data_IF_512848104086
#
_entry.id   IF_512848104086
#
_cell.length_a   1.000
_cell.length_b   1.000
_cell.length_c   1.000
_cell.angle_alpha   90.00
_cell.angle_beta   90.00
_cell.angle_gamma   90.00
#
_symmetry.space_group_name_H-M   'P 1'
#
loop_
_entity.id
_entity.type
_entity.pdbx_description
1 polymer ?
#
# COMPACT_ATOMS: atom_id res chain seq x y z
N UNK A 1 -19.54 -29.35 -4.68
CA UNK A 1 -20.73 -28.85 -4.65
C UNK A 1 -21.07 -28.34 -3.72
N UNK A 2 -21.25 -28.65 -2.33
CA UNK A 2 -21.65 -27.74 -1.18
C UNK A 2 -20.58 -27.22 -0.33
N UNK A 3 -20.11 -25.93 -1.13
CA UNK A 3 -19.23 -25.06 -0.28
C UNK A 3 -19.87 -24.63 0.92
N UNK A 4 -19.35 -24.29 2.09
CA UNK A 4 -19.74 -23.77 3.25
C UNK A 4 -18.22 -23.23 4.04
N UNK A 5 -18.49 -22.07 4.92
CA UNK A 5 -17.45 -21.97 5.92
C UNK A 5 -18.07 -21.97 7.31
N UNK A 6 -17.97 -22.64 7.89
CA UNK A 6 -18.62 -22.79 9.31
C UNK A 6 -18.40 -21.73 10.18
N UNK A 7 -17.40 -21.69 10.30
CA UNK A 7 -16.47 -20.59 10.37
C UNK A 7 -17.21 -18.86 11.05
N UNK A 8 -17.06 -18.90 9.25
CA UNK A 8 -17.86 -17.27 9.38
C UNK A 8 -19.48 -17.38 9.50
N UNK A 9 -20.33 -18.66 9.93
CA UNK A 9 -21.36 -18.31 10.42
C UNK A 9 -21.25 -17.98 11.78
N UNK A 10 -20.37 -18.24 12.22
CA UNK A 10 -20.14 -17.88 14.33
C UNK A 10 -19.18 -16.59 14.00
N UNK A 11 -18.37 -15.52 13.06
CA UNK A 11 -18.30 -14.70 13.44
C UNK A 11 -18.89 -13.48 14.35
N UNK A 12 -19.93 -13.51 14.19
CA UNK A 12 -20.89 -12.28 15.06
C UNK A 12 -21.52 -12.83 16.34
N UNK A 13 -22.10 -14.04 16.35
CA UNK A 13 -22.32 -14.87 16.90
C UNK A 13 -22.99 -16.16 17.19
N UNK A 14 -22.34 -17.07 18.45
CA UNK A 14 -22.64 -18.37 18.78
C UNK A 14 -23.87 -17.91 20.29
N UNK A 15 -24.44 -19.47 19.97
CA UNK A 15 -25.02 -19.47 21.14
C UNK A 15 -25.11 -21.42 21.35
N UNK A 16 -24.63 -21.54 21.76
CA UNK A 16 -24.56 -23.36 22.38
C UNK A 16 -24.23 -24.25 23.83
N UNK A 17 -24.61 -25.22 24.07
CA UNK A 17 -24.48 -25.88 25.31
C UNK A 17 -24.13 -27.04 24.48
N UNK A 18 -23.33 -28.60 25.07
CA UNK A 18 -22.96 -29.25 24.87
C UNK A 18 -23.74 -30.40 23.54
N UNK A 19 -25.01 -30.21 23.21
CA UNK A 19 -25.24 -30.67 22.31
C UNK A 19 -25.98 -29.68 21.27
N UNK A 20 -26.37 -29.04 21.18
CA UNK A 20 -26.82 -27.78 20.49
C UNK A 20 -25.76 -26.49 20.06
N UNK A 21 -26.05 -26.22 18.67
CA UNK A 21 -25.43 -24.97 18.12
C UNK A 21 -26.43 -24.27 17.43
N UNK A 22 -26.07 -22.81 17.65
CA UNK A 22 -27.21 -21.46 16.99
C UNK A 22 -26.18 -20.23 16.76
N UNK A 23 -26.77 -19.76 15.56
CA UNK A 23 -26.05 -18.03 15.21
C UNK A 23 -27.12 -17.30 15.45
N UNK A 24 -28.59 -17.23 15.73
CA UNK A 24 -29.87 -17.44 15.45
C UNK A 24 -31.10 -17.06 13.87
N UNK A 25 -29.95 -17.83 13.12
CA UNK A 25 -30.12 -17.98 11.87
C UNK A 25 -30.76 -19.56 11.86
N UNK A 26 -30.56 -20.43 12.46
CA UNK A 26 -30.59 -21.57 12.69
C UNK A 26 -29.93 -22.24 13.98
N UNK A 27 -30.88 -23.45 14.53
CA UNK A 27 -30.21 -24.21 15.19
C UNK A 27 -29.92 -25.71 14.55
N UNK A 28 -28.89 -26.15 15.25
CA UNK A 28 -29.02 -27.81 15.05
C UNK A 28 -27.99 -28.42 15.73
N UNK A 29 -28.26 -30.14 16.14
CA UNK A 29 -27.62 -30.75 16.96
C UNK A 29 -25.97 -31.18 16.41
N UNK A 30 -24.72 -30.58 17.27
CA UNK A 30 -23.87 -30.92 16.54
C UNK A 30 -23.12 -31.82 16.10
N UNK A 31 -23.88 -33.30 16.74
CA UNK A 31 -23.44 -34.69 16.06
C UNK A 31 -23.92 -34.69 14.84
N UNK A 32 -24.33 -33.63 13.76
CA UNK A 32 -24.38 -33.76 12.43
C UNK A 32 -23.09 -33.55 11.69
N UNK A 33 -22.59 -32.66 12.11
CA UNK A 33 -20.88 -32.10 12.00
C UNK A 33 -20.33 -32.95 12.09
N UNK A 34 -18.95 -32.99 11.47
CA UNK A 34 -17.96 -33.97 11.56
C UNK A 34 -16.88 -33.48 12.74
N UNK A 35 -16.06 -34.58 13.51
CA UNK A 35 -15.64 -34.29 14.32
C UNK A 35 -14.61 -32.94 14.69
N UNK A 36 -13.79 -32.37 13.18
CA UNK A 36 -13.37 -31.40 13.37
C UNK A 36 -13.75 -30.54 13.75
N UNK A 37 -15.17 -30.19 13.00
CA UNK A 37 -16.03 -29.12 13.00
C UNK A 37 -16.45 -28.87 14.58
N UNK A 38 -16.60 -30.03 15.08
CA UNK A 38 -17.20 -30.06 16.72
C UNK A 38 -16.12 -29.62 17.36
N UNK A 39 -14.84 -29.38 17.18
CA UNK A 39 -14.03 -29.10 18.20
C UNK A 39 -13.68 -27.77 17.71
N UNK A 40 -14.05 -27.36 16.82
CA UNK A 40 -13.69 -26.16 16.64
C UNK A 40 -15.01 -25.10 17.49
N UNK A 41 -16.72 -25.74 17.36
CA UNK A 41 -17.11 -25.17 18.23
C UNK A 41 -16.89 -25.16 19.50
N UNK A 42 -16.30 -26.18 20.32
CA UNK A 42 -15.98 -26.42 21.75
C UNK A 42 -15.16 -24.86 22.12
N UNK A 43 -13.91 -24.20 21.29
CA UNK A 43 -13.54 -23.27 21.78
C UNK A 43 -14.27 -21.91 21.51
N UNK A 44 -15.98 -21.99 21.67
CA UNK A 44 -16.49 -20.24 21.71
C UNK A 44 -17.39 -20.68 23.06
N UNK A 45 -17.42 -19.85 24.14
CA UNK A 45 -18.35 -20.30 25.24
C UNK A 45 -19.72 -20.21 25.14
N UNK A 46 -20.17 -20.99 25.74
CA UNK A 46 -21.62 -22.05 26.65
C UNK A 46 -22.56 -20.44 26.60
N UNK A 47 -23.70 -20.84 26.59
CA UNK A 47 -25.08 -19.58 26.24
C UNK A 47 -26.24 -20.29 26.64
N UNK A 48 -26.31 -21.17 27.55
CA UNK A 48 -27.32 -21.92 27.78
C UNK A 48 -28.55 -21.62 27.99
N UNK A 49 -29.19 -19.81 28.67
CA UNK A 49 -30.35 -19.34 28.53
C UNK A 49 -30.74 -19.23 27.37
N UNK A 50 -29.98 -18.37 26.92
CA UNK A 50 -30.44 -17.67 24.94
C UNK A 50 -30.86 -19.15 24.43
N UNK A 51 -30.00 -20.29 25.07
CA UNK A 51 -30.04 -21.73 24.07
C UNK A 51 -31.58 -21.89 24.43
N UNK A 52 -32.02 -22.04 25.45
CA UNK A 52 -33.10 -22.85 25.83
C UNK A 52 -34.59 -22.01 25.34
N UNK A 53 -34.67 -21.06 24.96
CA UNK A 53 -34.98 -20.12 24.88
C UNK A 53 -35.65 -20.52 23.16
N UNK A 54 -34.52 -20.89 22.26
CA UNK A 54 -34.21 -20.96 21.14
C UNK A 54 -34.83 -22.31 20.94
N UNK A 55 -34.61 -23.34 21.70
CA UNK A 55 -34.93 -25.20 21.63
C UNK A 55 -36.62 -24.60 21.76
N UNK A 56 -36.74 -23.58 22.66
CA UNK A 56 -38.55 -23.72 22.59
C UNK A 56 -39.21 -23.53 21.63
N UNK A 57 -38.84 -22.59 20.94
CA UNK A 57 -39.16 -22.38 19.29
C UNK A 57 -38.86 -23.45 18.68
N UNK A 58 -37.75 -24.30 18.53
CA UNK A 58 -37.67 -25.62 17.77
C UNK A 58 -38.45 -26.38 17.86
N UNK A 59 -38.44 -26.92 19.45
CA UNK A 59 -40.34 -27.22 20.08
C UNK A 59 -41.40 -27.32 19.20
N UNK A 60 -41.14 -26.15 19.78
CA UNK A 60 -42.94 -25.89 18.84
C UNK A 60 -43.22 -25.99 17.53
N UNK A 61 -42.28 -25.63 16.80
CA UNK A 61 -42.17 -25.30 14.89
C UNK A 61 -42.04 -26.89 14.76
N UNK A 62 -41.10 -28.04 15.75
CA UNK A 62 -41.04 -29.71 15.53
C UNK A 62 -42.93 -30.41 15.94
N UNK A 63 -43.31 -29.98 16.63
CA UNK A 63 -44.90 -30.18 17.24
C UNK A 63 -45.85 -29.84 16.28
N UNK A 64 -45.60 -28.46 15.58
CA UNK A 64 -46.63 -28.35 14.26
C UNK A 64 -46.49 -28.65 13.36
N UNK A 65 -45.30 -29.07 13.25
CA UNK A 65 -44.89 -29.83 11.76
C UNK A 65 -45.18 -31.30 11.95
N UNK A 66 -44.81 -31.86 13.12
CA UNK A 66 -45.33 -33.66 13.26
C UNK A 66 -47.30 -33.86 12.98
N UNK A 67 -47.82 -32.43 13.43
CA UNK A 67 -49.19 -32.38 13.77
C UNK A 67 -49.81 -31.91 12.53
N UNK A 68 -49.36 -30.93 11.19
CA UNK A 68 -49.69 -30.84 10.26
C UNK A 68 -50.80 -31.39 9.47
N UNK A 69 -50.30 -33.01 9.60
CA UNK A 69 -50.77 -33.68 8.32
C UNK A 69 -50.56 -33.59 7.00
N UNK A 70 -49.96 -32.46 6.85
CA UNK A 70 -49.44 -31.91 5.11
C UNK A 70 -48.09 -33.20 4.76
N UNK A 71 -48.29 -33.53 3.66
CA UNK A 71 -46.77 -33.93 3.00
C UNK A 71 -46.20 -32.91 2.92
N UNK A 72 -45.00 -32.92 4.06
CA UNK A 72 -44.39 -31.23 4.01
C UNK A 72 -43.09 -32.16 3.08
N UNK A 73 -43.58 -31.05 2.03
CA UNK A 73 -42.41 -31.49 0.30
C UNK A 73 -41.04 -30.74 0.89
N UNK A 74 -39.99 -31.83 0.41
CA UNK A 74 -38.87 -31.06 1.16
C UNK A 74 -38.41 -29.67 0.16
N UNK A 75 -37.83 -28.86 0.72
CA UNK A 75 -37.11 -27.83 0.15
C UNK A 75 -35.84 -28.64 -1.37
N UNK A 76 -36.32 -28.09 -2.44
CA UNK A 76 -35.26 -27.81 -3.36
C UNK A 76 -35.20 -26.84 -3.83
N UNK A 77 -33.80 -26.40 -4.04
CA UNK A 77 -33.90 -25.14 -4.96
C UNK A 77 -33.96 -24.78 -5.93
N UNK A 78 -34.55 -23.90 -6.81
CA UNK A 78 -35.18 -23.29 -8.07
C UNK A 78 -34.58 -22.82 -8.89
N UNK A 79 -34.54 -21.10 -7.74
CA UNK A 79 -33.70 -20.32 -8.15
C UNK A 79 -32.39 -19.36 -7.07
N UNK A 80 -31.42 -19.02 -7.85
CA UNK A 80 -30.21 -18.63 -6.88
C UNK A 80 -30.84 -16.77 -6.85
N UNK A 81 -30.61 -15.94 -6.03
CA UNK A 81 -30.81 -14.64 -6.03
C UNK A 81 -29.27 -14.03 -4.78
N UNK A 82 -29.52 -12.87 -5.22
CA UNK A 82 -28.81 -12.40 -3.83
C UNK A 82 -29.41 -11.27 -3.51
N UNK A 83 -29.26 -11.38 -1.96
CA UNK A 83 -29.89 -10.33 -0.77
C UNK A 83 -28.66 -9.56 -0.06
N UNK A 84 -29.28 -8.70 1.20
CA UNK A 84 -28.39 -8.30 2.14
C UNK A 84 -28.84 -9.27 3.60
N UNK A 85 -27.93 -9.56 4.13
CA UNK A 85 -27.92 -9.92 5.71
C UNK A 85 -27.02 -8.77 6.38
N UNK A 86 -27.31 -8.18 7.24
CA UNK A 86 -26.46 -7.54 8.16
C UNK A 86 -25.53 -6.57 7.20
N UNK A 87 -26.06 -5.75 5.83
CA UNK A 87 -25.19 -5.34 5.18
C UNK A 87 -24.72 -5.94 4.74
N UNK A 88 -23.96 -7.10 4.64
CA UNK A 88 -23.57 -7.83 3.80
C UNK A 88 -24.36 -8.69 2.25
N UNK A 89 -23.50 -8.37 1.44
CA UNK A 89 -23.90 -8.87 -0.05
C UNK A 89 -24.59 -11.01 0.24
N UNK A 90 -25.13 -11.55 0.22
CA UNK A 90 -25.24 -13.13 0.37
C UNK A 90 -26.34 -13.42 -1.09
N UNK A 91 -25.97 -14.46 -0.68
CA UNK A 91 -26.62 -15.29 -2.10
C UNK A 91 -28.02 -16.19 -1.47
N UNK A 92 -28.97 -16.67 -1.91
CA UNK A 92 -29.93 -16.75 -1.64
C UNK A 92 -30.81 -18.39 -2.31
N UNK A 93 -31.25 -18.81 -2.18
CA UNK A 93 -31.99 -20.35 -2.40
C UNK A 93 -33.65 -19.87 -2.59
N UNK A 94 -34.03 -20.16 -3.45
CA UNK A 94 -35.85 -19.87 -3.07
C UNK A 94 -36.43 -21.52 -4.27
N UNK A 95 -37.45 -21.57 -3.54
CA UNK A 95 -38.86 -22.43 -4.21
C UNK A 95 -39.83 -21.71 -4.40
N UNK A 96 -40.25 -21.73 -5.76
CA UNK A 96 -41.48 -21.09 -6.05
C UNK A 96 -42.92 -21.58 -5.26
N UNK A 97 -42.88 -23.35 -5.26
CA UNK A 97 -44.32 -23.99 -4.94
C UNK A 97 -44.17 -23.50 -3.55
N UNK A 98 -43.19 -23.82 -2.46
CA UNK A 98 -43.20 -23.69 -1.59
C UNK A 98 -43.39 -21.97 -0.59
N UNK A 99 -42.85 -21.23 -1.61
CA UNK A 99 -42.77 -19.87 -1.22
C UNK A 99 -42.03 -19.43 -0.03
N UNK A 100 -40.55 -20.23 -0.06
CA UNK A 100 -40.06 -19.86 0.87
C UNK A 100 -38.23 -19.96 0.49
N UNK A 101 -37.20 -19.01 1.06
CA UNK A 101 -36.12 -19.28 0.62
C UNK A 101 -34.91 -19.49 1.75
N UNK A 102 -34.05 -19.54 1.55
CA UNK A 102 -33.00 -19.81 2.75
C UNK A 102 -31.33 -19.60 2.17
N UNK A 103 -30.59 -19.02 3.03
CA UNK A 103 -29.37 -18.67 2.64
C UNK A 103 -28.46 -19.70 2.31
N UNK A 104 -27.73 -19.53 1.35
CA UNK A 104 -27.14 -20.39 0.20
C UNK A 104 -26.25 -21.23 0.92
N UNK A 105 -25.05 -20.68 2.14
CA UNK A 105 -24.24 -21.18 2.26
C UNK A 105 -25.12 -22.35 3.68
N UNK A 106 -25.86 -21.58 4.67
CA UNK A 106 -26.78 -22.45 5.50
C UNK A 106 -27.05 -23.85 4.69
N UNK A 107 -27.65 -23.62 3.76
CA UNK A 107 -28.75 -24.73 2.69
C UNK A 107 -27.53 -25.64 2.65
N UNK A 108 -26.17 -25.49 2.07
CA UNK A 108 -25.00 -26.08 1.71
C UNK A 108 -24.61 -26.99 2.79
N UNK A 109 -24.82 -26.65 3.86
CA UNK A 109 -23.61 -26.96 5.52
C UNK A 109 -24.63 -28.40 5.74
N UNK A 110 -26.25 -28.32 5.62
CA UNK A 110 -27.27 -29.10 5.98
C UNK A 110 -26.80 -30.34 4.95
N UNK A 111 -27.49 -29.93 3.11
CA UNK A 111 -27.07 -31.00 2.14
C UNK A 111 -25.26 -31.80 2.85
N UNK A 112 -24.45 -30.82 2.99
CA UNK A 112 -23.12 -31.88 2.95
C UNK A 112 -22.98 -32.41 4.20
N UNK A 113 -24.32 -32.28 5.09
CA UNK A 113 -24.17 -33.41 6.29
C UNK A 113 -25.45 -34.04 6.13
N UNK A 114 -25.98 -34.87 4.92
CA UNK A 114 -27.48 -35.30 4.37
C UNK A 114 -28.29 -35.52 5.19
N UNK A 115 -28.32 -34.06 5.29
CA UNK A 115 -29.86 -33.84 6.00
C UNK A 115 -30.53 -33.51 4.83
N UNK A 116 -32.09 -33.11 5.55
CA UNK A 116 -33.35 -32.67 4.46
C UNK A 116 -34.02 -31.63 5.09
N UNK A 117 -34.42 -30.79 4.05
CA UNK A 117 -34.93 -29.56 4.97
C UNK A 117 -36.43 -29.31 4.51
N UNK A 118 -37.46 -29.16 5.40
CA UNK A 118 -38.73 -28.94 4.76
C UNK A 118 -39.52 -27.41 5.45
N UNK A 119 -40.38 -27.08 4.84
CA UNK A 119 -40.92 -26.07 5.35
C UNK A 119 -42.01 -26.05 6.59
N UNK A 120 -41.58 -25.27 7.13
CA UNK A 120 -42.72 -25.24 8.29
C UNK A 120 -43.63 -24.46 7.95
N UNK A 121 -44.55 -24.40 9.33
CA UNK A 121 -46.17 -23.74 8.90
C UNK A 121 -46.24 -22.59 8.92
N UNK A 122 -45.99 -22.19 7.42
CA UNK A 122 -46.14 -20.81 6.79
C UNK A 122 -44.48 -20.26 6.36
N UNK A 123 -44.83 -19.51 5.63
CA UNK A 123 -43.55 -18.93 4.74
C UNK A 123 -42.55 -18.59 5.89
N UNK A 124 -42.90 -17.72 7.00
CA UNK A 124 -41.74 -16.65 7.66
C UNK A 124 -41.51 -18.05 8.91
N UNK A 125 -42.22 -19.48 9.64
CA UNK A 125 -42.17 -19.82 9.96
C UNK A 125 -40.37 -21.04 10.06
N UNK A 126 -39.73 -20.94 11.40
CA UNK A 126 -38.74 -22.02 10.90
C UNK A 126 -39.15 -23.05 10.14
N UNK A 127 -38.30 -23.45 8.99
CA UNK A 127 -37.59 -24.69 8.60
C UNK A 127 -37.41 -26.26 9.26
N UNK A 128 -38.01 -27.02 9.04
CA UNK A 128 -37.74 -28.26 9.74
C UNK A 128 -36.53 -28.86 9.12
N UNK A 129 -35.49 -29.66 9.77
CA UNK A 129 -34.24 -30.32 9.56
C UNK A 129 -33.99 -31.28 9.93
N UNK A 130 -34.26 -32.62 9.03
CA UNK A 130 -33.74 -34.14 9.30
C UNK A 130 -32.87 -34.57 8.88
N UNK A 131 -32.50 -35.50 9.99
CA UNK A 131 -31.55 -36.61 9.12
C UNK A 131 -31.81 -38.08 9.48
N UNK A 132 -31.89 -39.05 8.84
CA UNK A 132 -32.18 -40.68 8.62
C UNK A 132 -34.10 -40.13 9.24
N UNK A 133 -34.72 -39.34 9.15
CA UNK A 133 -35.83 -38.96 9.42
C UNK A 133 -36.22 -38.68 11.16
N UNK A 134 -34.55 -37.97 11.64
CA UNK A 134 -34.79 -37.88 13.19
C UNK A 134 -34.53 -36.36 13.09
N UNK A 135 -35.41 -35.28 14.04
CA UNK A 135 -35.22 -33.93 13.94
C UNK A 135 -33.75 -33.77 14.32
N UNK A 136 -33.12 -33.14 13.89
CA UNK A 136 -31.51 -32.24 14.00
C UNK A 136 -31.37 -30.94 14.13
N UNK A 137 -32.56 -30.03 13.96
CA UNK A 137 -32.65 -28.47 14.12
C UNK A 137 -33.43 -27.99 13.11
N UNK A 138 -33.20 -26.69 13.25
CA UNK A 138 -34.38 -25.73 12.07
C UNK A 138 -33.41 -24.84 11.52
N UNK A 139 -33.87 -24.10 10.71
CA UNK A 139 -33.49 -23.25 9.68
C UNK A 139 -34.63 -22.08 9.32
N UNK A 140 -33.83 -20.68 9.25
CA UNK A 140 -34.62 -19.44 9.73
C UNK A 140 -34.86 -18.96 7.98
N UNK A 141 -36.44 -18.48 7.57
CA UNK A 141 -36.41 -18.46 6.25
C UNK A 141 -35.51 -16.89 6.04
N UNK A 142 -35.03 -16.71 4.77
CA UNK A 142 -34.55 -15.44 4.56
C UNK A 142 -36.47 -14.78 3.72
N UNK A 143 -36.24 -13.30 4.36
CA UNK A 143 -37.55 -12.67 3.38
C UNK A 143 -37.27 -12.02 1.79
N UNK A 144 -38.09 -12.97 1.29
CA UNK A 144 -37.81 -12.41 0.06
C UNK A 144 -39.13 -11.01 -0.51
N UNK A 145 -38.73 -10.21 -1.52
CA UNK A 145 -39.82 -9.39 -2.08
C UNK A 145 -39.50 -9.46 -3.53
N UNK A 146 -40.53 -9.54 -4.31
CA UNK A 146 -40.32 -9.62 -6.38
C UNK A 146 -39.17 -8.91 -6.72
N UNK A 147 -38.77 -7.58 -6.14
CA UNK A 147 -38.08 -6.79 -6.65
C UNK A 147 -36.74 -7.33 -6.45
N UNK A 148 -36.23 -8.27 -5.06
CA UNK A 148 -35.24 -9.14 -4.80
C UNK A 148 -34.68 -10.76 -5.58
N UNK A 149 -36.04 -10.89 -6.59
CA UNK A 149 -36.27 -11.94 -7.18
C UNK A 149 -35.99 -11.82 -8.83
N UNK A 150 -35.56 -10.31 -8.94
CA UNK A 150 -36.43 -10.26 -10.63
C UNK A 150 -35.08 -10.53 -11.27
N UNK A 151 -33.73 -10.37 -10.86
CA UNK A 151 -32.38 -10.74 -11.04
C UNK A 151 -31.65 -12.34 -10.63
N UNK A 152 -33.13 -13.32 -10.11
CA UNK A 152 -32.31 -14.41 -9.60
C UNK A 152 -32.51 -15.49 -11.20
N UNK A 153 -30.94 -16.15 -10.36
CA UNK A 153 -31.14 -17.45 -12.09
C UNK A 153 -31.32 -18.62 -11.37
N UNK A 154 -31.81 -19.80 -12.34
CA UNK A 154 -32.32 -20.92 -11.99
C UNK A 154 -31.01 -21.46 -11.42
N UNK A 155 -30.94 -22.82 -10.26
CA UNK A 155 -30.13 -23.41 -9.88
C UNK A 155 -29.33 -24.07 -10.25
N UNK A 156 -30.08 -24.58 -11.82
CA UNK A 156 -28.98 -25.46 -12.29
C UNK A 156 -28.05 -24.84 -13.55
N UNK A 157 -28.13 -23.65 -13.62
CA UNK A 157 -27.58 -22.41 -14.04
C UNK A 157 -26.38 -22.09 -13.55
N UNK A 158 -26.85 -21.82 -11.70
CA UNK A 158 -25.85 -21.70 -11.02
C UNK A 158 -24.81 -22.60 -10.54
N UNK A 159 -25.40 -24.05 -10.44
CA UNK A 159 -24.62 -25.40 -10.57
C UNK A 159 -23.38 -25.28 -11.69
N UNK A 160 -24.46 -24.84 -12.99
CA UNK A 160 -23.00 -25.05 -14.29
C UNK A 160 -22.16 -24.06 -14.68
N UNK A 161 -22.20 -23.15 -14.12
CA UNK A 161 -21.36 -21.76 -13.46
C UNK A 161 -20.01 -22.39 -12.73
N UNK A 162 -20.21 -22.66 -11.05
CA UNK A 162 -19.54 -23.25 -10.50
C UNK A 162 -18.77 -24.53 -10.95
N UNK A 163 -19.61 -25.62 -11.67
CA UNK A 163 -18.80 -26.38 -12.70
C UNK A 163 -17.73 -25.94 -13.32
N UNK A 164 -18.36 -25.01 -14.63
CA UNK A 164 -17.85 -24.37 -15.30
C UNK A 164 -16.30 -23.69 -14.59
N UNK A 165 -16.52 -22.32 -13.47
CA UNK A 165 -15.35 -22.06 -12.84
C UNK A 165 -14.07 -22.96 -12.34
N UNK A 166 -14.87 -24.37 -11.38
CA UNK A 166 -14.09 -25.40 -11.38
C UNK A 166 -12.77 -25.96 -12.03
N UNK A 167 -13.58 -26.23 -13.38
CA UNK A 167 -13.43 -26.86 -14.59
C UNK A 167 -11.83 -25.52 -15.08
N UNK A 168 -12.06 -24.08 -15.14
CA UNK A 168 -11.49 -23.45 -15.51
C UNK A 168 -10.40 -23.03 -14.68
N UNK A 169 -10.14 -23.47 -13.62
CA UNK A 169 -9.34 -23.41 -12.30
C UNK A 169 -8.69 -24.36 -11.83
N UNK A 170 -9.45 -25.65 -12.74
CA UNK A 170 -8.47 -26.46 -12.53
C UNK A 170 -7.16 -26.65 -13.74
N UNK A 171 -8.07 -26.52 -14.98
CA UNK A 171 -7.29 -26.08 -16.14
C UNK A 171 -6.04 -25.20 -16.15
N UNK A 172 -6.17 -23.83 -15.21
CA UNK A 172 -5.07 -22.66 -15.29
C UNK A 172 -3.96 -23.46 -14.28
N UNK A 173 -4.51 -24.62 -13.50
CA UNK A 173 -3.71 -24.98 -12.81
C UNK A 173 -2.89 -25.65 -12.88
N UNK A 174 -2.95 -26.33 -14.32
CA UNK A 174 -1.64 -27.14 -14.99
C UNK A 174 -0.82 -26.64 -15.59
N UNK A 175 -1.61 -25.23 -16.14
CA UNK A 175 -0.31 -24.07 -16.41
C UNK A 175 0.69 -23.53 -15.39
N UNK A 176 0.17 -24.15 -13.96
CA UNK A 176 1.54 -23.46 -13.19
C UNK A 176 3.05 -23.79 -13.12
N UNK A 177 3.99 -22.70 -13.14
CA UNK A 177 5.48 -22.81 -12.88
C UNK A 177 5.29 -22.04 -11.47
N UNK A 178 6.56 -23.23 -10.99
CA UNK A 178 6.95 -22.22 -10.02
C UNK A 178 8.09 -21.12 -10.45
N UNK A 179 7.48 -20.23 -9.74
CA UNK A 179 8.39 -18.46 -10.06
C UNK A 179 8.30 -18.12 -9.19
N UNK A 180 9.74 -17.32 -9.37
CA UNK A 180 11.04 -16.61 -8.54
C UNK A 180 10.31 -15.55 -8.30
N UNK A 181 10.14 -14.54 -7.18
CA UNK A 181 9.90 -13.26 -7.17
C UNK A 181 10.64 -12.17 -6.19
N UNK A 182 10.54 -10.84 -6.11
CA UNK A 182 11.42 -10.22 -5.24
C UNK A 182 10.11 -9.09 -4.92
N UNK A 183 10.06 -9.19 -3.35
CA UNK A 183 9.09 -8.24 -2.59
C UNK A 183 9.41 -8.21 -1.53
N UNK A 184 9.51 -7.02 -0.93
CA UNK A 184 10.45 -6.12 0.19
C UNK A 184 11.16 -6.67 0.51
N UNK A 185 12.51 -7.07 -1.05
CA UNK A 185 13.92 -6.95 -0.76
C UNK A 185 14.23 -8.34 -0.14
N UNK A 186 12.99 -9.36 -0.45
CA UNK A 186 12.97 -11.00 -0.03
C UNK A 186 12.77 -11.88 -1.07
N UNK A 187 13.46 -12.65 -1.58
CA UNK A 187 13.22 -13.94 -2.76
C UNK A 187 11.80 -14.79 -2.01
N UNK A 188 10.54 -14.71 -3.45
CA UNK A 188 9.65 -15.68 -2.65
C UNK A 188 9.19 -16.52 -3.48
N UNK A 189 9.36 -17.90 -3.66
CA UNK A 189 9.17 -18.75 -4.71
C UNK A 189 7.25 -18.88 -4.25
N UNK A 190 6.42 -18.78 -5.76
CA UNK A 190 5.16 -19.18 -5.67
C UNK A 190 4.70 -19.43 -6.99
N UNK A 191 3.63 -20.66 -6.63
CA UNK A 191 3.33 -21.05 -8.17
C UNK A 191 2.42 -19.87 -9.00
N UNK A 192 2.76 -19.70 -10.61
CA UNK A 192 2.02 -18.52 -11.29
C UNK A 192 1.58 -19.62 -12.17
N UNK A 193 0.09 -19.28 -13.20
CA UNK A 193 -0.19 -20.00 -14.31
C UNK A 193 0.33 -19.24 -15.43
N UNK A 194 1.25 -19.50 -15.98
CA UNK A 194 2.26 -19.55 -17.35
C UNK A 194 1.55 -19.97 -18.41
N UNK A 195 1.59 -19.01 -19.89
CA UNK A 195 1.75 -19.87 -20.95
C UNK A 195 3.09 -19.79 -21.74
N UNK A 196 3.89 -20.77 -21.88
CA UNK A 196 4.35 -21.11 -23.26
C UNK A 196 4.80 -19.84 -24.17
N UNK A 197 6.18 -19.61 -24.41
CA UNK A 197 6.07 -18.38 -26.08
C UNK A 197 5.88 -19.27 -26.99
N UNK A 198 6.62 -20.63 -27.09
CA UNK A 198 6.37 -21.01 -28.23
C UNK A 198 5.34 -21.67 -28.56
N UNK A 199 4.41 -21.57 -27.71
CA UNK A 199 2.86 -22.24 -28.03
C UNK A 199 1.99 -21.50 -28.55
N UNK A 200 2.53 -20.08 -28.15
CA UNK A 200 1.16 -19.16 -28.53
C UNK A 200 1.83 -18.47 -29.93
N UNK A 201 3.09 -19.12 -30.32
CA UNK A 201 3.63 -18.27 -31.50
C UNK A 201 3.89 -19.05 -32.71
N UNK A 202 3.91 -20.38 -32.68
CA UNK A 202 4.71 -21.67 -32.93
C UNK A 202 6.01 -21.76 -33.14
N UNK A 203 6.94 -21.11 -32.52
CA UNK A 203 8.05 -21.15 -32.93
C UNK A 203 9.05 -21.55 -31.87
N UNK A 204 9.68 -22.84 -31.77
CA UNK A 204 10.62 -23.74 -30.68
C UNK A 204 11.66 -22.89 -30.33
N UNK A 205 11.73 -21.76 -31.12
CA UNK A 205 13.59 -20.72 -30.51
C UNK A 205 12.91 -19.72 -29.16
N UNK A 206 11.66 -20.26 -28.57
CA UNK A 206 10.87 -19.00 -27.36
C UNK A 206 10.54 -20.50 -26.56
N UNK A 207 10.91 -21.70 -26.36
CA UNK A 207 10.75 -22.53 -25.35
C UNK A 207 10.72 -22.65 -24.13
N UNK A 208 11.71 -21.64 -23.74
CA UNK A 208 11.86 -21.39 -22.51
C UNK A 208 11.65 -19.72 -21.75
N UNK A 209 10.92 -19.56 -22.40
CA UNK A 209 10.12 -17.97 -22.63
C UNK A 209 8.62 -18.10 -22.05
N UNK A 210 7.85 -17.52 -20.95
CA UNK A 210 6.74 -17.89 -20.62
C UNK A 210 5.82 -16.37 -20.63
N UNK A 211 4.69 -16.48 -20.76
CA UNK A 211 4.00 -15.03 -20.07
C UNK A 211 2.65 -15.42 -19.57
N UNK A 212 2.22 -14.90 -19.04
CA UNK A 212 1.00 -14.40 -17.40
C UNK A 212 -0.37 -14.95 -18.89
N UNK A 213 -0.93 -15.61 -18.17
CA UNK A 213 -2.02 -15.89 -19.24
C UNK A 213 -3.27 -15.11 -19.40
N UNK A 214 -3.14 -14.29 -18.46
CA UNK A 214 -3.92 -12.95 -18.57
C UNK A 214 -3.62 -11.81 -18.72
N UNK A 215 -3.94 -10.62 -19.94
CA UNK A 215 -2.93 -9.22 -19.59
C UNK A 215 -3.15 -8.62 -18.92
N UNK A 216 -2.28 -7.13 -18.16
CA UNK A 216 -3.50 -6.66 -17.43
C UNK A 216 -4.28 -5.48 -17.99
N UNK A 217 -4.77 -4.50 -17.48
CA UNK A 217 -5.97 -3.70 -18.01
C UNK A 217 -5.42 -2.62 -19.32
N UNK A 218 -3.89 -2.86 -19.32
CA UNK A 218 -3.80 -2.19 -20.99
C UNK A 218 -2.76 -3.01 -21.66
N UNK A 219 -3.61 -4.40 -21.38
CA UNK A 219 -2.87 -5.31 -22.66
C UNK A 219 -1.82 -5.80 -22.69
N UNK A 220 -1.34 -5.79 -21.38
CA UNK A 220 0.41 -5.97 -21.00
C UNK A 220 0.58 -7.45 -20.70
N UNK A 221 1.70 -8.50 -20.70
CA UNK A 221 1.55 -9.54 -19.91
C UNK A 221 3.32 -9.46 -19.72
N UNK A 222 3.26 -10.00 -18.15
CA UNK A 222 4.84 -10.13 -17.62
C UNK A 222 5.95 -11.48 -18.63
N UNK A 223 6.94 -11.01 -18.51
CA UNK A 223 7.86 -12.06 -19.37
C UNK A 223 8.76 -12.84 -17.96
N UNK A 224 8.70 -13.85 -18.22
CA UNK A 224 9.61 -14.96 -17.49
C UNK A 224 10.19 -15.56 -18.41
N UNK A 225 11.31 -16.44 -17.99
CA UNK A 225 12.23 -16.89 -18.41
C UNK A 225 12.59 -17.77 -17.58
N UNK A 226 12.41 -19.42 -18.01
CA UNK A 226 12.60 -20.79 -17.43
C UNK A 226 13.84 -21.21 -17.16
N UNK A 227 14.51 -21.66 -15.92
CA UNK A 227 15.91 -21.55 -16.04
C UNK A 227 15.84 -23.15 -15.36
N UNK A 228 15.00 -23.72 -15.37
CA UNK A 228 14.35 -25.22 -15.74
C UNK A 228 14.34 -25.63 -14.01
N UNK A 229 15.02 -24.70 -13.40
CA UNK A 229 14.22 -24.89 -11.71
C UNK A 229 13.61 -23.94 -11.07
N UNK A 230 13.11 -22.92 -11.89
CA UNK A 230 12.27 -22.20 -11.66
C UNK A 230 11.89 -20.84 -12.63
N UNK A 231 10.96 -20.34 -13.01
CA UNK A 231 10.74 -19.31 -14.10
C UNK A 231 11.23 -18.17 -13.41
N UNK A 232 11.82 -17.05 -13.73
CA UNK A 232 12.19 -15.81 -12.99
C UNK A 232 11.90 -14.68 -14.08
N UNK A 233 11.19 -13.54 -13.62
CA UNK A 233 10.60 -12.56 -13.75
C UNK A 233 11.48 -11.84 -14.57
N UNK A 234 11.76 -10.98 -15.77
CA UNK A 234 12.63 -10.81 -16.62
C UNK A 234 12.95 -8.96 -16.79
N UNK A 235 11.81 -8.65 -15.39
CA UNK A 235 11.52 -6.87 -15.40
C UNK A 235 10.97 -6.42 -16.82
N UNK A 236 10.62 -7.36 -17.83
CA UNK A 236 10.17 -6.84 -18.93
C UNK A 236 8.79 -7.46 -19.45
N UNK A 237 8.03 -6.85 -20.03
CA UNK A 237 6.70 -7.19 -20.40
C UNK A 237 6.26 -6.89 -22.14
N UNK A 238 5.53 -7.46 -22.19
CA UNK A 238 4.62 -7.05 -23.93
C UNK A 238 3.63 -7.11 -24.08
N UNK A 239 2.71 -6.95 -25.29
CA UNK A 239 1.39 -6.42 -25.70
C UNK A 239 1.08 -8.23 -25.65
N UNK A 240 -0.46 -8.20 -25.05
CA UNK A 240 -0.80 -9.99 -25.28
C UNK A 240 -0.92 -10.23 -26.76
N UNK A 241 -1.83 -9.34 -27.83
CA UNK A 241 -2.38 -9.62 -28.89
C UNK A 241 -0.83 -9.43 -29.84
N UNK A 242 0.31 -8.89 -29.59
CA UNK A 242 1.68 -8.41 -30.46
C UNK A 242 3.02 -9.02 -29.54
N UNK A 243 2.87 -10.13 -28.82
CA UNK A 243 3.59 -10.56 -28.10
C UNK A 243 5.40 -10.67 -29.14
N UNK A 244 5.70 -10.95 -30.33
CA UNK A 244 6.96 -10.86 -30.48
C UNK A 244 7.04 -9.42 -31.03
N UNK A 245 6.55 -8.76 -31.65
CA UNK A 245 6.78 -7.46 -32.57
C UNK A 245 7.29 -6.39 -31.66
N UNK A 246 6.55 -6.45 -30.63
CA UNK A 246 7.12 -5.76 -29.50
C UNK A 246 8.16 -5.90 -28.46
N UNK A 247 8.37 -7.04 -28.43
CA UNK A 247 10.04 -7.24 -27.45
C UNK A 247 10.85 -8.58 -28.16
N UNK A 248 10.45 -8.83 -29.92
CA UNK A 248 11.68 -9.48 -30.43
C UNK A 248 12.94 -9.02 -30.35
N UNK A 249 13.60 -8.00 -29.99
CA UNK A 249 14.92 -7.40 -29.63
C UNK A 249 15.15 -8.47 -28.45
N UNK A 250 13.89 -7.98 -27.31
CA UNK A 250 14.46 -8.77 -25.89
C UNK A 250 14.44 -10.19 -26.09
N UNK A 251 13.53 -10.54 -26.26
CA UNK A 251 13.53 -12.40 -26.45
C UNK A 251 14.18 -13.17 -27.25
N UNK A 252 14.63 -12.55 -28.52
CA UNK A 252 16.12 -13.25 -29.31
C UNK A 252 17.08 -12.96 -28.09
N UNK A 253 16.85 -12.12 -27.32
CA UNK A 253 18.31 -12.15 -26.02
C UNK A 253 17.53 -13.25 -25.30
N UNK A 254 16.82 -12.82 -24.42
CA UNK A 254 16.33 -13.85 -23.36
C UNK A 254 16.10 -15.15 -23.90
N UNK A 255 15.89 -15.78 -24.65
CA UNK A 255 15.91 -17.20 -25.20
C UNK A 255 17.16 -17.90 -25.47
N UNK A 256 18.45 -17.47 -24.89
CA UNK A 256 19.45 -17.82 -25.00
C UNK A 256 20.07 -18.18 -23.51
N UNK A 257 19.35 -16.77 -22.64
CA UNK A 257 19.54 -17.37 -21.05
C UNK A 257 19.52 -18.27 -20.34
N UNK A 258 20.00 -19.07 -19.33
CA UNK A 258 19.93 -20.37 -18.81
C UNK A 258 20.65 -20.32 -17.50
N UNK A 259 20.16 -21.29 -16.67
CA UNK A 259 20.75 -20.88 -15.23
C UNK A 259 22.23 -20.96 -15.20
N UNK A 260 23.19 -21.41 -16.50
CA UNK A 260 25.15 -21.42 -16.24
C UNK A 260 25.33 -20.38 -16.52
N UNK A 261 24.13 -19.66 -17.49
CA UNK A 261 24.46 -18.34 -17.96
C UNK A 261 24.07 -16.82 -17.00
N UNK A 262 23.16 -17.27 -15.83
CA UNK A 262 22.83 -16.53 -14.55
C UNK A 262 23.75 -17.34 -13.47
N UNK A 263 24.35 -18.24 -13.25
CA UNK A 263 25.40 -18.49 -12.49
C UNK A 263 27.07 -17.74 -13.07
N UNK A 264 26.88 -17.73 -14.66
CA UNK A 264 28.31 -16.86 -14.76
C UNK A 264 27.98 -15.41 -14.47
N UNK A 265 27.04 -14.73 -14.69
CA UNK A 265 26.74 -13.29 -14.29
C UNK A 265 26.87 -13.07 -12.98
N UNK A 266 26.49 -14.05 -11.66
CA UNK A 266 27.04 -13.62 -10.59
C UNK A 266 28.24 -14.05 -9.93
N UNK A 267 28.92 -14.53 -10.36
CA UNK A 267 30.64 -14.86 -10.25
C UNK A 267 31.20 -13.87 -10.62
N UNK A 268 30.52 -13.51 -11.82
CA UNK A 268 31.57 -12.17 -12.25
C UNK A 268 31.18 -10.50 -11.40
N UNK A 269 29.84 -11.23 -10.68
CA UNK A 269 29.11 -9.75 -10.04
C UNK A 269 29.93 -10.04 -8.49
N UNK A 270 30.46 -11.42 -8.42
CA UNK A 270 31.15 -11.76 -6.64
C UNK A 270 32.48 -10.77 -7.61
N UNK A 271 33.33 -11.43 -8.60
CA UNK A 271 34.48 -10.99 -8.72
C UNK A 271 34.88 -9.28 -8.67
N UNK A 272 33.91 -8.52 -9.71
CA UNK A 272 33.87 -7.04 -10.03
C UNK A 272 33.16 -6.41 -8.49
N UNK A 273 32.84 -7.00 -6.85
CA UNK A 273 32.22 -6.33 -6.00
C UNK A 273 31.20 -5.59 -6.86
N UNK A 274 29.92 -5.54 -7.34
CA UNK A 274 29.17 -5.49 -7.89
C UNK A 274 27.83 -6.19 -7.20
N UNK A 275 26.56 -6.06 -6.70
CA UNK A 275 25.19 -6.15 -6.14
C UNK A 275 25.25 -7.54 -7.05
N UNK A 276 24.43 -8.20 -6.19
CA UNK A 276 24.05 -9.18 -6.10
C UNK A 276 22.77 -9.62 -5.42
N UNK A 277 21.34 -9.66 -6.57
CA UNK A 277 20.47 -9.55 -5.75
C UNK A 277 19.69 -10.81 -4.80
N UNK A 278 18.75 -10.77 -3.89
CA UNK A 278 18.33 -11.88 -3.03
C UNK A 278 17.52 -12.98 -3.90
N UNK A 279 17.14 -12.46 -5.00
CA UNK A 279 16.49 -13.43 -6.15
C UNK A 279 17.67 -14.42 -6.47
N UNK A 280 18.21 -14.12 -6.98
CA UNK A 280 19.78 -14.67 -7.60
C UNK A 280 20.26 -15.17 -6.83
N UNK A 281 20.78 -15.10 -5.04
CA UNK A 281 21.04 -15.95 -4.36
C UNK A 281 20.47 -16.90 -3.94
N UNK A 282 18.38 -16.75 -3.89
CA UNK A 282 17.44 -17.57 -3.92
C UNK A 282 17.86 -18.48 -4.57
N UNK A 283 17.97 -18.71 -6.52
CA UNK A 283 18.15 -19.26 -7.46
C UNK A 283 18.82 -19.81 -7.35
N UNK A 284 20.23 -20.00 -6.84
CA UNK A 284 21.48 -20.84 -6.54
C UNK A 284 21.20 -21.70 -5.49
N UNK A 285 20.46 -21.14 -4.34
CA UNK A 285 20.21 -22.66 -3.48
C UNK A 285 18.76 -23.66 -4.19
N UNK A 286 18.09 -22.70 -5.04
CA UNK A 286 17.06 -23.76 -5.65
C UNK A 286 17.62 -24.82 -6.61
N UNK A 287 18.91 -24.19 -7.39
CA UNK A 287 19.76 -24.94 -8.07
C UNK A 287 20.46 -26.08 -7.34
N UNK A 288 20.49 -26.16 -6.23
CA UNK A 288 20.76 -27.27 -5.56
C UNK A 288 22.62 -26.79 -5.20
N UNK A 289 22.78 -25.76 -5.50
CA UNK A 289 24.50 -25.35 -5.22
C UNK A 289 24.87 -25.56 -3.57
N UNK A 290 26.29 -25.76 -3.49
CA UNK A 290 26.51 -26.33 -2.06
C UNK A 290 26.30 -24.86 -1.32
N UNK A 291 26.22 -25.19 0.04
CA UNK A 291 25.46 -24.13 1.47
C UNK A 291 26.72 -22.92 1.16
N UNK A 292 28.11 -23.41 1.30
CA UNK A 292 29.51 -22.68 1.11
C UNK A 292 28.90 -21.40 0.35
N UNK A 293 29.35 -21.93 -1.07
CA UNK A 293 28.74 -20.78 -1.70
C UNK A 293 27.77 -20.00 -1.46
N UNK A 294 26.27 -20.42 -1.04
CA UNK A 294 25.33 -19.55 -0.93
C UNK A 294 25.54 -18.61 0.05
N UNK A 295 26.16 -19.03 1.30
CA UNK A 295 27.15 -18.49 2.42
C UNK A 295 27.80 -17.40 1.85
N UNK A 296 28.87 -17.71 1.19
CA UNK A 296 29.88 -16.87 0.08
C UNK A 296 28.61 -15.49 -0.19
N UNK A 297 27.66 -15.89 -0.69
CA UNK A 297 27.35 -14.78 -2.12
C UNK A 297 26.13 -13.47 -1.07
N UNK A 298 25.97 -14.62 0.37
CA UNK A 298 25.11 -13.46 1.18
C UNK A 298 26.00 -12.47 2.34
N UNK A 299 26.99 -13.11 2.12
CA UNK A 299 28.26 -12.05 2.93
C UNK A 299 28.86 -10.94 1.87
N UNK A 300 29.05 -11.67 0.82
CA UNK A 300 28.98 -10.50 0.13
C UNK A 300 28.81 -9.26 -0.16
N UNK A 301 26.96 -9.64 -0.44
CA UNK A 301 25.44 -8.74 -0.21
C UNK A 301 25.41 -7.76 0.66
N UNK A 302 25.89 -8.76 1.83
CA UNK A 302 26.18 -7.70 3.34
C UNK A 302 27.25 -6.46 2.99
N UNK A 303 28.74 -7.13 2.61
CA UNK A 303 29.57 -6.12 2.48
C UNK A 303 29.34 -5.01 1.29
N UNK A 304 28.89 -5.15 -0.03
CA UNK A 304 28.33 -4.23 -0.85
C UNK A 304 27.12 -3.16 -0.31
N UNK A 305 26.41 -3.58 0.39
CA UNK A 305 25.20 -2.67 1.32
C UNK A 305 26.17 -1.57 2.32
N UNK A 306 27.00 -2.44 3.16
CA UNK A 306 28.14 -1.43 3.99
C UNK A 306 28.57 -0.17 3.23
N UNK A 307 29.37 -0.57 1.92
CA UNK A 307 30.03 0.07 1.07
C UNK A 307 29.53 1.18 0.85
N UNK A 308 28.35 0.82 0.51
CA UNK A 308 27.18 1.91 -0.48
C UNK A 308 26.82 2.81 1.02
N UNK A 309 26.98 2.44 1.92
CA UNK A 309 26.66 3.09 3.02
C UNK A 309 27.42 4.28 3.43
N UNK A 310 28.34 3.53 3.15
CA UNK A 310 29.92 4.54 3.24
C UNK A 310 29.94 5.18 2.53
N UNK A 311 30.01 4.80 0.97
CA UNK A 311 30.50 6.56 0.07
C UNK A 311 28.92 7.14 0.05
N UNK A 312 27.79 6.83 0.12
CA UNK A 312 26.82 8.07 0.25
C UNK A 312 26.90 8.48 1.60
N UNK A 313 26.99 8.31 2.65
CA UNK A 313 27.83 9.12 4.04
C UNK A 313 29.25 10.17 3.62
N UNK A 314 30.26 9.43 3.16
CA UNK A 314 31.65 10.44 2.44
C UNK A 314 31.02 11.40 1.17
N UNK A 315 29.74 11.06 0.33
CA UNK A 315 29.63 12.16 -0.56
C UNK A 315 28.59 12.91 0.14
N UNK A 316 27.59 12.88 1.11
CA UNK A 316 27.01 13.65 1.77
C UNK A 316 27.79 14.61 2.40
N UNK A 317 28.52 14.12 3.36
CA UNK A 317 29.63 15.16 3.79
C UNK A 317 30.53 15.85 3.36
N UNK A 318 30.92 15.22 1.87
CA UNK A 318 31.90 16.00 0.81
C UNK A 318 31.23 17.35 0.35
N UNK A 319 29.81 17.12 -0.15
CA UNK A 319 28.79 18.21 -0.42
C UNK A 319 28.50 18.93 0.58
N UNK A 320 28.20 18.66 1.65
CA UNK A 320 28.23 19.89 2.58
C UNK A 320 29.32 20.83 3.11
N UNK A 321 30.59 19.74 2.87
CA UNK A 321 31.66 20.94 3.19
C UNK A 321 31.49 21.74 1.88
N UNK A 322 31.96 21.35 0.83
CA UNK A 322 31.89 21.95 -0.22
C UNK A 322 30.83 23.66 -0.24
N UNK A 323 29.46 23.24 -0.07
CA UNK A 323 28.71 24.16 0.35
C UNK A 323 29.04 24.83 1.12
N UNK A 324 29.03 24.50 2.66
CA UNK A 324 29.72 25.20 3.57
C UNK A 324 31.12 26.33 2.98
N UNK A 325 31.96 25.86 2.57
CA UNK A 325 32.90 26.63 1.69
C UNK A 325 32.76 27.73 1.08
N UNK A 326 31.86 27.07 0.12
CA UNK A 326 31.03 28.14 -0.59
C UNK A 326 30.48 29.30 0.15
N UNK A 327 29.21 29.03 0.81
CA UNK A 327 29.01 30.14 1.66
C UNK A 327 29.69 30.88 2.16
N UNK A 328 30.82 30.47 2.77
CA UNK A 328 31.81 30.84 3.44
C UNK A 328 32.68 32.08 2.96
N UNK A 329 33.21 31.57 1.85
CA UNK A 329 33.98 32.30 1.00
C UNK A 329 33.06 33.83 0.73
N UNK A 330 31.53 33.42 -0.10
CA UNK A 330 30.40 34.34 -0.86
C UNK A 330 30.12 35.14 0.38
N UNK A 331 30.10 34.97 1.75
CA UNK A 331 29.23 35.67 3.05
C UNK A 331 30.84 36.92 2.92
N UNK A 332 32.07 36.26 3.23
CA UNK A 332 33.52 36.89 3.47
C UNK A 332 33.06 38.68 3.30
N UNK A 333 32.88 38.77 1.83
CA UNK A 333 32.47 39.58 0.86
C UNK A 333 31.54 40.54 1.94
N UNK A 334 30.64 39.92 1.85
CA UNK A 334 29.89 41.24 2.67
C UNK A 334 29.79 41.11 4.34
N UNK A 335 30.07 40.36 5.20
CA UNK A 335 30.69 40.54 6.63
C UNK A 335 31.96 41.31 6.43
N UNK A 336 32.87 41.84 5.60
CA UNK A 336 33.91 42.48 5.54
C UNK A 336 33.24 43.88 5.14
N UNK A 337 32.51 43.91 4.40
CA UNK A 337 32.20 45.07 4.14
C UNK A 337 30.34 45.52 5.44
N UNK A 338 30.11 44.47 6.21
CA UNK A 338 29.78 44.95 7.22
C UNK A 338 30.67 45.72 8.46
N UNK A 339 31.71 45.09 8.29
CA UNK A 339 32.61 45.73 9.30
C UNK A 339 33.28 46.50 9.01
N UNK A 340 33.63 46.96 7.98
CA UNK A 340 34.17 48.25 7.64
C UNK A 340 33.37 49.08 7.79
N UNK A 341 31.88 48.91 7.71
CA UNK A 341 30.62 50.10 7.72
C UNK A 341 30.89 50.36 9.13
N UNK A 342 30.59 49.50 10.06
CA UNK A 342 30.65 49.68 11.78
C UNK A 342 31.90 50.53 12.21
N UNK A 343 33.02 50.08 11.26
CA UNK A 343 34.83 50.74 11.93
C UNK A 343 34.41 52.46 11.59
N UNK A 344 33.96 52.24 10.25
CA UNK A 344 33.73 53.76 9.82
C UNK A 344 32.92 54.94 10.40
N UNK A 345 31.57 53.60 11.13
CA UNK A 345 30.87 55.03 12.12
C UNK A 345 31.40 54.99 13.14
N UNK A 346 32.38 54.36 13.84
CA UNK A 346 32.92 54.69 15.34
C UNK A 346 34.19 55.59 14.62
N UNK A 347 34.63 55.57 13.28
CA UNK A 347 35.69 56.39 13.04
C UNK A 347 35.59 57.88 12.45
N UNK A 348 34.12 57.46 12.43
CA UNK A 348 33.63 58.52 11.76
C UNK A 348 33.91 59.08 10.16
N UNK A 349 33.73 58.05 9.73
CA UNK A 349 33.74 57.63 7.86
C UNK A 349 32.93 58.34 7.46
N UNK A 350 32.82 58.49 6.17
CA UNK A 350 31.65 58.35 4.70
C UNK A 350 31.10 56.80 5.00
N UNK A 351 29.94 56.44 4.90
CA UNK A 351 29.59 54.56 4.10
C UNK A 351 28.89 54.92 3.46
N UNK A 352 29.05 53.95 2.12
CA UNK A 352 28.00 54.19 1.04
C UNK A 352 27.59 53.23 1.23
N UNK A 353 25.96 53.39 0.84
CA UNK A 353 25.21 52.75 0.69
C UNK A 353 24.90 51.45 -0.39
N UNK A 354 26.12 50.61 -0.09
CA UNK A 354 25.86 49.66 -1.10
C UNK A 354 25.06 48.53 -0.60
N UNK A 355 24.56 47.26 -1.98
CA UNK A 355 23.97 46.30 -1.84
C UNK A 355 24.90 44.83 -1.18
N UNK A 356 24.55 44.36 -0.18
CA UNK A 356 25.47 43.49 0.54
C UNK A 356 24.09 42.26 0.10
N UNK A 357 25.20 40.54 -0.22
CA UNK A 357 23.95 39.62 -0.39
C UNK A 357 24.67 38.62 0.41
N UNK A 358 24.09 38.22 1.20
CA UNK A 358 23.77 36.77 2.34
C UNK A 358 23.79 35.59 1.74
N UNK A 359 24.25 34.70 1.33
CA UNK A 359 24.34 33.04 1.17
C UNK A 359 23.23 32.23 2.40
N UNK A 360 22.83 31.66 2.44
CA UNK A 360 21.93 30.88 3.43
C UNK A 360 22.55 29.09 3.36
N UNK A 361 22.16 28.92 2.12
CA UNK A 361 22.55 27.63 0.85
C UNK A 361 23.19 28.71 -0.58
N UNK A 362 23.86 27.21 -1.02
CA UNK A 362 24.28 27.64 -2.82
C UNK A 362 23.45 28.18 -3.24
N UNK A 363 21.68 27.82 -3.22
CA UNK A 363 20.54 28.48 -4.00
C UNK A 363 19.28 29.06 -3.41
N UNK A 364 19.86 29.70 -1.82
CA UNK A 364 18.80 30.65 -1.42
C UNK A 364 19.66 31.94 -0.89
N UNK A 365 19.84 32.86 -1.40
CA UNK A 365 20.87 34.59 -0.94
C UNK A 365 19.62 35.84 -0.49
N UNK A 366 19.78 36.61 0.13
CA UNK A 366 19.35 37.04 0.58
C UNK A 366 19.96 38.68 0.21
N UNK A 367 19.41 39.63 -0.68
CA UNK A 367 20.05 41.03 -1.30
C UNK A 367 19.45 42.22 -0.30
N UNK A 368 20.49 42.89 0.56
CA UNK A 368 19.99 44.04 1.10
C UNK A 368 21.02 45.30 1.09
N UNK A 369 20.65 46.08 1.01
CA UNK A 369 21.35 47.25 1.37
C UNK A 369 21.90 47.13 2.58
N UNK A 370 23.43 47.82 2.58
CA UNK A 370 24.07 47.82 3.84
C UNK A 370 23.42 48.65 5.03
N UNK A 371 22.98 49.39 4.95
CA UNK A 371 22.14 50.67 5.87
C UNK A 371 21.14 49.83 6.57
N UNK A 372 20.29 49.14 5.69
CA UNK A 372 18.81 48.56 6.46
C UNK A 372 19.40 47.18 6.68
N UNK A 373 20.77 46.51 6.12
CA UNK A 373 21.23 45.39 6.95
C UNK A 373 21.86 45.43 8.76
N UNK A 374 22.58 46.37 8.90
CA UNK A 374 22.79 47.39 9.97
C UNK A 374 21.48 47.98 10.94
N UNK A 375 20.73 48.12 10.32
CA UNK A 375 19.83 49.05 11.09
C UNK A 375 18.66 47.60 11.71
N UNK A 376 18.54 46.70 11.05
CA UNK A 376 18.20 45.68 11.09
C UNK A 376 19.19 44.40 12.31
N UNK A 377 20.65 44.75 12.02
CA UNK A 377 21.60 43.35 12.90
C UNK A 377 20.98 44.61 14.81
N UNK A 378 21.02 45.66 14.67
CA UNK A 378 20.72 46.35 15.58
C UNK A 378 19.22 46.91 16.39
N UNK A 379 18.73 45.71 15.99
CA UNK A 379 17.25 45.70 16.01
C UNK A 379 16.08 47.36 16.25
N UNK A 380 16.53 48.37 14.91
CA UNK A 380 16.15 49.58 15.13
C UNK A 380 14.90 48.79 13.93
N UNK A 381 13.85 49.17 14.28
CA UNK A 381 12.01 49.23 14.02
C UNK A 381 12.29 50.30 12.56
N UNK A 382 12.49 50.29 11.54
CA UNK A 382 12.19 51.05 10.28
C UNK A 382 11.37 50.84 9.86
N UNK A 383 10.34 51.99 9.31
CA UNK A 383 9.11 51.82 8.87
C UNK A 383 9.33 51.39 6.99
N UNK A 384 8.01 50.36 6.48
CA UNK A 384 8.18 49.99 5.08
C UNK A 384 8.83 51.21 3.94
N UNK A 385 8.07 52.28 4.42
CA UNK A 385 8.03 53.76 3.47
C UNK A 385 9.54 53.96 3.44
N UNK A 386 10.22 54.16 4.64
CA UNK A 386 11.52 54.64 4.88
C UNK A 386 12.51 53.16 4.89
N UNK A 387 12.05 52.17 4.67
CA UNK A 387 13.12 51.16 4.25
C UNK A 387 12.88 50.94 2.41
N UNK A 388 12.17 51.12 2.08
CA UNK A 388 11.90 51.64 0.73
C UNK A 388 12.70 52.63 0.18
N UNK A 389 12.32 53.76 0.81
CA UNK A 389 13.74 54.74 0.93
C UNK A 389 15.34 55.00 0.69
N UNK A 390 15.63 53.76 1.68
CA UNK A 390 16.76 53.13 1.85
C UNK A 390 16.90 52.76 0.63
N UNK A 391 16.57 51.67 0.48
CA UNK A 391 17.07 50.92 -1.30
C UNK A 391 16.82 51.50 -2.53
N UNK A 392 16.26 52.57 -2.72
CA UNK A 392 16.14 53.07 -3.67
C UNK A 392 16.72 54.75 -3.89
N UNK A 393 17.02 55.48 -2.67
CA UNK A 393 17.13 56.98 -2.58
C UNK A 393 18.70 57.23 -1.66
N UNK A 394 19.15 56.47 -0.84
CA UNK A 394 20.15 56.62 0.12
C UNK A 394 21.14 56.30 -0.50
N UNK A 395 22.39 57.41 -0.99
CA UNK A 395 23.49 57.11 -1.23
C UNK A 395 24.55 56.98 -0.48
N UNK A 396 25.18 57.85 0.61
CA UNK A 396 25.18 57.43 1.79
C UNK A 396 25.49 57.90 3.13
N UNK A 397 25.94 57.35 4.10
CA UNK A 397 26.04 58.20 5.56
C UNK A 397 27.32 59.09 5.64
N UNK A 398 27.38 60.15 6.60
CA UNK A 398 28.57 60.92 6.60
C UNK A 398 28.50 61.63 8.22
N UNK A 399 29.58 61.67 8.98
CA UNK A 399 29.23 62.77 9.87
C UNK A 399 28.99 64.07 9.44
N UNK A 400 28.20 65.09 10.14
CA UNK A 400 27.74 66.26 10.00
C UNK A 400 29.12 67.02 10.52
N UNK A 401 29.50 68.16 10.02
CA UNK A 401 30.29 69.08 10.20
C UNK A 401 29.84 70.38 11.14
N UNK A 402 28.60 70.50 10.89
CA UNK A 402 28.06 71.95 11.54
C UNK A 402 27.28 70.87 12.88
N UNK A 403 27.18 69.95 12.94
CA UNK A 403 26.27 68.93 14.50
C UNK A 403 27.24 67.37 14.56
N UNK A 404 26.84 67.65 16.13
CA UNK A 404 27.95 66.43 16.52
C UNK A 404 26.75 65.01 16.47
N UNK A 405 25.67 65.08 15.18
CA UNK A 405 25.26 64.13 14.50
C UNK A 405 26.00 63.06 13.35
N UNK A 406 25.13 62.56 12.73
CA UNK A 406 25.31 62.10 11.54
C UNK A 406 24.14 62.47 10.13
N UNK A 407 24.66 63.12 9.33
CA UNK A 407 23.35 63.65 7.94
C UNK A 407 23.58 62.17 7.13
N UNK A 408 22.96 62.37 5.66
CA UNK A 408 23.12 61.16 4.84
C UNK A 408 23.28 62.41 3.55
N UNK A 409 23.17 61.26 2.41
CA UNK A 409 23.70 62.44 0.52
C UNK A 409 22.25 60.59 0.52
N UNK A 410 21.64 61.74 -0.75
CA UNK A 410 20.69 60.55 -1.47
C UNK A 410 20.43 60.83 -2.99
N UNK A 411 20.14 60.30 -3.75
CA UNK A 411 20.61 60.36 -5.62
C UNK A 411 19.65 61.97 -5.55
N UNK A 412 19.85 62.26 -6.44
CA UNK A 412 19.17 63.59 -6.56
C UNK A 412 17.98 63.11 -7.59
N UNK A 413 17.60 62.50 -8.29
CA UNK A 413 16.47 61.70 -8.78
C UNK A 413 15.84 61.31 -7.94
N UNK A 414 15.35 61.57 -6.48
CA UNK A 414 14.48 60.99 -5.34
C UNK A 414 14.94 62.18 -4.42
N UNK A 415 13.41 62.22 -4.32
CA UNK A 415 12.91 63.30 -2.94
C UNK A 415 13.43 62.78 -1.43
N UNK A 416 13.83 63.76 -0.87
CA UNK A 416 14.75 63.80 0.72
C UNK A 416 13.56 62.68 1.45
N UNK A 417 14.13 62.05 2.39
CA UNK A 417 13.14 61.61 3.27
C UNK A 417 13.38 62.74 4.79
N UNK A 418 11.70 62.98 4.98
CA UNK A 418 11.68 63.55 6.36
C UNK A 418 11.68 62.99 7.75
N UNK A 419 12.04 61.70 7.73
CA UNK A 419 12.19 60.66 8.86
C UNK A 419 13.05 60.16 9.17
N UNK A 420 13.92 59.73 7.83
CA UNK A 420 15.21 58.78 8.02
C UNK A 420 16.53 59.21 9.09
N UNK A 421 16.83 60.50 9.34
CA UNK A 421 17.45 61.41 10.38
C UNK A 421 17.54 60.34 11.34
N UNK A 422 16.29 60.20 12.03
CA UNK A 422 16.10 60.27 13.40
C UNK A 422 16.46 58.62 13.46
N UNK A 423 16.59 57.27 12.48
CA UNK A 423 16.75 56.39 12.72
C UNK A 423 18.44 56.22 12.21
N UNK A 424 18.81 56.97 11.46
CA UNK A 424 20.10 57.52 11.37
C UNK A 424 21.17 57.42 12.97
N UNK A 425 20.32 58.22 13.49
CA UNK A 425 21.14 58.69 14.72
C UNK A 425 20.88 57.42 15.99
N UNK A 426 19.56 56.78 15.97
CA UNK A 426 19.67 55.42 16.61
C UNK A 426 20.97 54.47 15.89
N UNK A 427 20.87 54.17 14.86
CA UNK A 427 21.58 53.48 14.63
C UNK A 427 23.29 53.61 14.94
N UNK A 428 23.36 54.78 14.63
CA UNK A 428 25.10 55.10 15.01
C UNK A 428 25.10 55.18 16.49
N UNK A 429 24.28 55.45 17.12
CA UNK A 429 24.30 55.30 18.84
C UNK A 429 24.58 53.88 19.43
N UNK A 430 23.84 53.20 19.21
CA UNK A 430 23.54 51.93 18.98
C UNK A 430 25.07 51.32 18.63
N UNK A 431 25.52 51.33 17.52
CA UNK A 431 27.11 51.01 17.11
C UNK A 431 27.99 51.41 18.10
N UNK A 432 28.14 52.68 18.41
CA UNK A 432 29.54 53.04 19.15
C UNK A 432 28.77 53.00 20.84
N UNK A 433 27.33 52.39 21.12
CA UNK A 433 27.43 51.80 22.42
C UNK A 433 27.94 50.29 22.64
N UNK A 434 27.44 49.50 21.41
CA UNK A 434 28.14 48.22 21.47
C UNK A 434 29.89 48.18 21.19
N UNK A 435 30.27 48.91 20.67
CA UNK A 435 31.83 49.27 20.63
C UNK A 435 31.99 49.20 22.30
N UNK A 436 31.89 50.29 22.81
CA UNK A 436 32.02 50.63 24.12
C UNK A 436 32.33 49.71 25.31
N UNK A 437 30.96 48.24 24.49
CA UNK A 437 31.18 47.15 25.91
C UNK A 437 31.93 45.75 25.52
N UNK A 438 32.54 46.45 24.20
CA UNK A 438 33.45 45.16 23.87
C UNK A 438 35.13 45.69 23.95
N UNK A 439 35.48 47.06 24.14
CA UNK A 439 36.48 47.65 24.27
C UNK A 439 36.63 47.96 25.92
#
# INVERSE_FOLDING_TARGET
MYKYNLKSFFEDRVIQNDEWVSNGHFLFKKSILPKRQQQMLEKFSQNKDKLNQILKIAEDAKESFMNSGEQSEEFLPELVFEYMLNGIKRDGLYNSKLQIAFNLEYYNMFMKNKCKIYKGNGSYNPAIILKNNEFVGILMPVRTTPEGLKNAITYEDYITQIKQDQAAKTELKKLNKKCLYINNNKAIVRNKPLKCVAEITGDNKYKNLYVDVEADKNGYVDVYVDLDVVCMYTGRTAKQNNIIDDAEYYFNNLNSITLETYKTYINNALDNNKWINTAEIKLMELAGEPKEYIDKLIQHRKNIKKLREIERMEEEKRRQQEENQFINEKNKIAYDNIAQAEEGIINNETIDNINITIYNSKYDSNTTSLILYLMKKYNIKVPIKTQGWINNALANIRRDEYSNGYTYQYYTSSSDSTVFYKYLNELVNKIKEEYKKIA
#
